data_IF_986975756521
#
_entry.id   IF_986975756521
#
_cell.length_a   1.000
_cell.length_b   1.000
_cell.length_c   1.000
_cell.angle_alpha   90.00
_cell.angle_beta   90.00
_cell.angle_gamma   90.00
#
_symmetry.space_group_name_H-M   'P 1'
#
loop_
_entity.id
_entity.type
_entity.pdbx_description
1 polymer ?
#
# COMPACT_ATOMS: atom_id res chain seq x y z
N UNK A 1 -43.81 -30.89 -70.71
CA UNK A 1 -43.45 -31.34 -69.62
C UNK A 1 -42.28 -30.50 -68.94
N UNK A 2 -42.23 -29.40 -68.41
CA UNK A 2 -41.49 -28.12 -67.98
C UNK A 2 -41.17 -27.76 -67.08
N UNK A 3 -42.29 -28.29 -66.41
CA UNK A 3 -42.35 -27.29 -64.23
C UNK A 3 -41.96 -28.38 -63.31
N UNK A 4 -41.61 -29.53 -63.83
CA UNK A 4 -40.78 -30.36 -62.83
C UNK A 4 -39.25 -30.46 -62.70
N UNK A 5 -39.17 -29.48 -63.85
CA UNK A 5 -37.18 -29.24 -64.03
C UNK A 5 -37.20 -28.19 -63.30
N UNK A 6 -38.04 -26.91 -63.39
CA UNK A 6 -37.85 -25.94 -62.76
C UNK A 6 -38.00 -25.57 -60.95
N UNK A 7 -38.74 -26.21 -60.83
CA UNK A 7 -39.24 -26.71 -59.15
C UNK A 7 -37.66 -27.69 -58.79
N UNK A 8 -37.14 -28.13 -59.63
CA UNK A 8 -35.83 -29.42 -59.26
C UNK A 8 -35.19 -28.42 -59.21
N UNK A 9 -34.83 -27.46 -59.60
CA UNK A 9 -33.45 -26.77 -59.69
C UNK A 9 -33.84 -25.43 -58.79
N UNK A 10 -35.49 -24.99 -58.50
CA UNK A 10 -35.12 -24.04 -57.06
C UNK A 10 -35.07 -24.59 -55.76
N UNK A 11 -35.47 -26.08 -55.64
CA UNK A 11 -34.94 -26.62 -54.55
C UNK A 11 -33.52 -26.69 -55.02
N UNK A 12 -32.47 -26.93 -55.40
CA UNK A 12 -31.53 -27.29 -55.67
C UNK A 12 -30.10 -25.89 -55.23
N UNK A 13 -31.02 -24.55 -55.66
CA UNK A 13 -30.72 -23.54 -55.39
C UNK A 13 -30.93 -23.18 -53.98
N UNK A 14 -31.88 -23.59 -53.63
CA UNK A 14 -32.27 -22.89 -52.09
C UNK A 14 -31.57 -24.01 -51.22
N UNK A 15 -31.14 -25.36 -51.02
CA UNK A 15 -30.22 -25.62 -51.08
C UNK A 15 -28.79 -25.25 -50.59
N UNK A 16 -28.75 -25.00 -51.89
CA UNK A 16 -26.92 -24.26 -52.22
C UNK A 16 -27.39 -23.03 -51.28
N UNK A 17 -27.84 -22.11 -51.01
CA UNK A 17 -27.90 -20.77 -50.39
C UNK A 17 -28.21 -21.52 -49.02
N UNK A 18 -28.75 -22.56 -48.28
CA UNK A 18 -28.96 -22.93 -46.86
C UNK A 18 -27.33 -23.17 -46.50
N UNK A 19 -26.69 -23.83 -47.39
CA UNK A 19 -25.51 -24.46 -47.03
C UNK A 19 -24.49 -23.25 -47.20
N UNK A 20 -24.73 -22.30 -48.13
CA UNK A 20 -23.40 -21.62 -48.03
C UNK A 20 -23.65 -20.48 -46.87
N UNK A 21 -25.16 -20.02 -45.94
CA UNK A 21 -25.25 -19.42 -45.11
C UNK A 21 -24.74 -20.23 -43.87
N UNK A 22 -25.20 -21.84 -43.59
CA UNK A 22 -24.32 -22.38 -42.61
C UNK A 22 -22.77 -22.21 -42.69
N UNK A 23 -22.74 -22.25 -43.99
CA UNK A 23 -21.06 -21.84 -43.79
C UNK A 23 -20.26 -21.01 -43.32
N UNK A 24 -20.71 -19.46 -44.29
CA UNK A 24 -21.05 -18.37 -43.41
C UNK A 24 -21.08 -17.90 -41.81
N UNK A 25 -21.70 -18.53 -41.13
CA UNK A 25 -22.59 -19.06 -39.65
C UNK A 25 -20.82 -19.67 -39.16
N UNK A 26 -20.66 -20.99 -39.64
CA UNK A 26 -19.85 -21.66 -39.30
C UNK A 26 -18.34 -20.74 -39.30
N UNK A 27 -17.96 -19.82 -40.33
CA UNK A 27 -16.93 -19.30 -40.38
C UNK A 27 -17.08 -18.49 -39.13
N UNK A 28 -18.24 -17.46 -39.44
CA UNK A 28 -18.32 -16.66 -38.10
C UNK A 28 -18.08 -16.69 -37.20
N UNK A 29 -18.45 -18.25 -36.62
CA UNK A 29 -18.72 -18.32 -35.05
C UNK A 29 -17.25 -18.96 -34.54
N UNK A 30 -16.20 -19.51 -36.16
CA UNK A 30 -14.97 -19.60 -35.87
C UNK A 30 -13.97 -18.30 -35.77
N UNK A 31 -14.14 -17.31 -36.33
CA UNK A 31 -13.63 -16.32 -35.95
C UNK A 31 -14.24 -15.54 -34.81
N UNK A 32 -15.37 -15.50 -34.55
CA UNK A 32 -15.78 -15.14 -33.05
C UNK A 32 -14.54 -15.86 -32.22
N UNK A 33 -14.78 -17.24 -32.17
CA UNK A 33 -14.11 -17.63 -30.88
C UNK A 33 -12.71 -17.38 -30.75
N UNK A 34 -11.99 -17.93 -32.23
CA UNK A 34 -10.60 -17.07 -32.47
C UNK A 34 -10.27 -15.77 -31.79
N UNK A 35 -11.17 -14.57 -32.12
CA UNK A 35 -11.19 -13.17 -31.61
C UNK A 35 -11.63 -13.42 -30.13
N UNK A 36 -12.08 -14.02 -29.63
CA UNK A 36 -12.99 -14.47 -28.16
C UNK A 36 -12.06 -15.25 -26.85
N UNK A 37 -11.19 -16.11 -27.48
CA UNK A 37 -10.43 -16.81 -26.76
C UNK A 37 -9.64 -15.69 -25.63
N UNK A 38 -9.19 -16.49 -24.72
CA UNK A 38 -8.33 -15.91 -24.05
C UNK A 38 -7.70 -17.12 -23.23
N UNK A 39 -6.36 -16.97 -23.11
CA UNK A 39 -5.10 -17.82 -22.31
C UNK A 39 -5.46 -16.66 -20.80
N UNK A 40 -5.06 -17.42 -19.40
CA UNK A 40 -4.49 -16.78 -18.59
C UNK A 40 -2.93 -16.13 -18.73
N UNK A 41 -2.54 -15.32 -18.46
CA UNK A 41 -1.08 -15.25 -18.08
C UNK A 41 -0.69 -15.91 -17.32
N UNK A 42 1.09 -16.17 -16.93
CA UNK A 42 1.40 -16.61 -15.56
C UNK A 42 0.83 -16.12 -14.61
N UNK A 43 1.46 -16.85 -13.53
CA UNK A 43 0.78 -16.04 -11.98
C UNK A 43 1.75 -14.54 -11.93
N UNK A 44 1.04 -13.86 -11.45
CA UNK A 44 1.43 -12.55 -11.10
C UNK A 44 1.63 -12.30 -9.78
N UNK A 45 2.45 -11.96 -9.12
CA UNK A 45 2.54 -12.20 -7.22
C UNK A 45 2.90 -10.63 -7.01
N UNK A 46 1.99 -10.29 -6.08
CA UNK A 46 1.77 -8.78 -5.26
C UNK A 46 2.89 -9.18 -4.46
N UNK A 47 3.81 -8.20 -4.43
CA UNK A 47 4.90 -8.58 -3.76
C UNK A 47 5.19 -8.52 -2.11
N UNK A 48 5.61 -9.93 -1.26
CA UNK A 48 5.54 -9.76 -0.02
C UNK A 48 3.95 -10.33 1.03
N UNK A 49 2.96 -10.18 0.02
CA UNK A 49 2.37 -10.71 0.40
C UNK A 49 1.40 -11.85 0.89
N UNK A 50 2.23 -12.84 -0.08
CA UNK A 50 2.14 -14.01 -0.59
C UNK A 50 0.85 -14.03 -1.65
N UNK A 51 -0.41 -12.93 -2.06
CA UNK A 51 -1.22 -13.30 -2.62
C UNK A 51 -0.28 -13.36 -4.44
N UNK A 52 -1.10 -14.51 -5.10
CA UNK A 52 -0.73 -14.56 -6.63
C UNK A 52 -2.23 -14.42 -7.61
N UNK A 53 -2.37 -13.86 -8.46
CA UNK A 53 -3.43 -13.55 -9.39
C UNK A 53 -2.89 -13.97 -10.79
N UNK A 54 -3.77 -14.24 -11.43
CA UNK A 54 -3.34 -14.26 -13.10
C UNK A 54 -4.29 -13.00 -13.74
N UNK A 55 -3.91 -12.51 -15.01
CA UNK A 55 -4.58 -11.36 -15.60
C UNK A 55 -5.14 -12.72 -17.24
N UNK A 56 -5.95 -11.98 -18.27
CA UNK A 56 -5.91 -12.45 -19.01
C UNK A 56 -5.38 -11.90 -20.21
N UNK A 57 -4.89 -13.06 -21.21
CA UNK A 57 -3.27 -12.85 -21.88
C UNK A 57 -4.39 -13.22 -23.31
N UNK A 58 -3.92 -12.47 -24.33
CA UNK A 58 -3.94 -12.86 -26.36
C UNK A 58 -3.93 -11.87 -26.60
N UNK A 59 -3.43 -11.47 -27.94
CA UNK A 59 -2.99 -10.09 -28.64
C UNK A 59 -4.36 -9.58 -28.59
N UNK A 60 -5.71 -9.75 -28.34
CA UNK A 60 -6.77 -8.39 -27.74
C UNK A 60 -6.55 -8.13 -26.79
N UNK A 61 -6.19 -8.92 -25.51
CA UNK A 61 -5.71 -7.94 -24.44
C UNK A 61 -4.52 -7.20 -23.92
N UNK A 62 -5.06 -6.12 -23.47
CA UNK A 62 -4.10 -4.95 -23.51
C UNK A 62 -3.94 -5.09 -21.88
N UNK A 63 -2.80 -5.48 -21.36
CA UNK A 63 -2.62 -5.09 -19.75
C UNK A 63 -2.15 -4.17 -19.32
N UNK A 64 -2.80 -3.08 -18.46
CA UNK A 64 -2.42 -1.65 -18.51
C UNK A 64 -1.81 -1.57 -17.75
N UNK A 65 -0.70 -2.67 -17.10
CA UNK A 65 0.49 -2.31 -15.93
C UNK A 65 0.69 -3.80 -15.75
N UNK A 66 2.42 -4.07 -16.36
CA UNK A 66 3.13 -5.50 -16.05
C UNK A 66 2.82 -5.89 -14.30
N UNK A 67 2.51 -4.89 -13.44
CA UNK A 67 2.42 -5.11 -12.03
C UNK A 67 1.21 -4.43 -11.55
N UNK A 68 1.17 -4.98 -10.18
CA UNK A 68 0.26 -3.70 -9.38
C UNK A 68 0.62 -2.91 -9.01
N UNK A 69 -0.22 -1.88 -9.26
CA UNK A 69 -0.06 -0.66 -9.06
C UNK A 69 -0.60 0.24 -7.47
N UNK A 70 0.08 0.68 -6.83
CA UNK A 70 -0.68 1.34 -5.34
C UNK A 70 -1.08 2.73 -5.72
N UNK A 71 -2.06 2.79 -5.34
CA UNK A 71 -3.11 3.71 -5.53
C UNK A 71 -4.05 3.79 -4.41
N UNK A 72 -4.87 4.75 -3.81
CA UNK A 72 -5.40 4.94 -2.44
C UNK A 72 -5.37 3.68 -1.34
N UNK A 73 -4.37 3.20 -0.81
CA UNK A 73 -4.16 2.52 -0.05
C UNK A 73 -4.98 0.96 -0.64
N UNK A 74 -4.87 0.85 -1.93
CA UNK A 74 -4.83 -0.69 -2.41
C UNK A 74 -3.71 -0.65 -3.50
N UNK A 75 -4.06 -1.99 -3.88
CA UNK A 75 -3.10 -2.52 -5.05
C UNK A 75 -4.06 -2.58 -6.35
N UNK A 76 -4.08 -2.33 -7.40
CA UNK A 76 -4.63 -2.67 -8.66
C UNK A 76 -3.47 -2.95 -9.86
N UNK A 77 -4.41 -4.11 -10.46
CA UNK A 77 -3.67 -4.18 -12.13
C UNK A 77 -5.48 -4.54 -12.64
N UNK A 78 -5.03 -4.36 -13.98
CA UNK A 78 -5.96 -4.08 -14.93
C UNK A 78 -6.14 -4.57 -16.07
N UNK A 79 -6.41 -5.26 -17.24
CA UNK A 79 -6.60 -5.63 -18.45
C UNK A 79 -7.79 -5.06 -19.01
N UNK A 80 -7.58 -5.13 -20.49
CA UNK A 80 -8.98 -4.68 -21.51
C UNK A 80 -9.05 -5.37 -22.15
N UNK A 81 -9.70 -5.62 -23.00
CA UNK A 81 -10.04 -6.39 -25.06
C UNK A 81 -11.07 -5.22 -25.20
N UNK A 82 -10.87 -4.75 -25.89
CA UNK A 82 -11.49 -3.75 -27.35
C UNK A 82 -12.12 -4.80 -28.28
N UNK A 83 -13.65 -4.80 -28.53
CA UNK A 83 -14.21 -5.93 -29.12
C UNK A 83 -14.50 -4.82 -30.52
N UNK A 84 -15.08 -3.59 -30.19
CA UNK A 84 -15.46 -2.68 -30.75
C UNK A 84 -15.70 -1.17 -30.32
N UNK A 85 -16.26 -0.23 -31.38
CA UNK A 85 -16.24 1.02 -30.97
C UNK A 85 -16.79 1.10 -29.52
N UNK A 86 -17.92 0.24 -29.12
CA UNK A 86 -18.74 0.95 -28.21
C UNK A 86 -19.32 -0.77 -27.32
N UNK A 87 -18.29 -1.51 -27.45
CA UNK A 87 -17.62 -3.37 -26.44
C UNK A 87 -16.65 -3.13 -26.19
N UNK A 88 -16.36 -3.65 -24.85
CA UNK A 88 -15.89 -3.90 -24.18
C UNK A 88 -15.45 -4.36 -22.87
N UNK A 89 -14.49 -5.53 -22.72
CA UNK A 89 -14.48 -5.86 -21.55
C UNK A 89 -12.88 -5.94 -20.87
N UNK A 90 -13.49 -5.30 -19.45
CA UNK A 90 -12.25 -5.16 -18.46
C UNK A 90 -12.53 -6.09 -17.24
N UNK A 91 -11.04 -6.29 -16.97
CA UNK A 91 -11.08 -7.15 -15.78
C UNK A 91 -9.91 -6.26 -15.04
N UNK A 92 -10.30 -6.10 -13.14
CA UNK A 92 -9.72 -5.53 -12.39
C UNK A 92 -9.02 -6.65 -11.36
N UNK A 93 -7.99 -6.42 -10.70
CA UNK A 93 -8.06 -7.00 -9.14
C UNK A 93 -7.71 -5.60 -8.58
N UNK A 94 -8.21 -5.55 -7.10
CA UNK A 94 -7.76 -4.99 -6.19
C UNK A 94 -7.43 -5.68 -5.10
N UNK A 95 -6.34 -5.72 -4.22
CA UNK A 95 -6.10 -5.94 -3.25
C UNK A 95 -6.49 -4.46 -2.29
N UNK A 96 -7.32 -4.63 -0.96
CA UNK A 96 -7.34 -3.78 -0.49
C UNK A 96 -6.35 -3.82 0.93
N UNK A 97 -6.15 -2.82 1.26
CA UNK A 97 -5.13 -3.14 2.78
C UNK A 97 -5.98 -2.47 3.66
N UNK A 98 -6.71 -1.70 3.72
CA UNK A 98 -7.68 -1.50 5.14
C UNK A 98 -9.04 -3.26 4.55
N UNK A 99 -9.12 -3.77 5.68
CA UNK A 99 -9.96 -4.53 5.70
C UNK A 99 -11.66 -3.67 5.90
N UNK A 100 -12.18 -4.35 4.63
CA UNK A 100 -13.60 -3.63 4.90
C UNK A 100 -14.37 -4.27 5.69
N UNK A 101 -15.47 -3.64 6.46
CA UNK A 101 -16.23 -3.81 8.02
C UNK A 101 -17.66 -4.11 6.62
N UNK A 102 -18.18 -3.57 6.00
CA UNK A 102 -18.96 -3.66 4.99
C UNK A 102 -19.74 -5.20 4.47
N UNK A 103 -20.60 -5.73 4.81
CA UNK A 103 -21.34 -6.90 4.57
C UNK A 103 -21.16 -7.29 2.86
N UNK A 104 -20.78 -8.29 2.50
CA UNK A 104 -20.78 -8.21 0.84
C UNK A 104 -21.94 -8.22 0.43
N UNK A 105 -23.02 -8.18 0.72
CA UNK A 105 -24.68 -8.04 0.55
C UNK A 105 -24.38 -6.37 0.31
N UNK A 106 -24.57 -5.87 1.62
CA UNK A 106 -24.25 -4.48 1.56
C UNK A 106 -23.23 -3.51 0.04
N UNK A 107 -22.38 -4.06 0.19
CA UNK A 107 -21.37 -3.60 -0.84
C UNK A 107 -22.01 -3.86 -2.19
N UNK A 108 -22.38 -5.07 -2.33
CA UNK A 108 -22.73 -5.81 -4.03
C UNK A 108 -24.13 -3.97 -4.52
N UNK A 109 -25.10 -4.50 -3.30
CA UNK A 109 -26.40 -2.79 -3.21
C UNK A 109 -25.30 -1.50 -2.98
N UNK A 110 -24.52 -1.34 -2.74
CA UNK A 110 -23.65 -0.40 -3.23
C UNK A 110 -23.10 0.42 -4.10
N UNK A 111 -22.63 -0.86 -5.07
CA UNK A 111 -22.31 -0.59 -6.49
C UNK A 111 -23.38 -1.07 -7.41
N UNK A 112 -24.59 -1.80 -7.45
CA UNK A 112 -25.58 -1.35 -8.28
C UNK A 112 -26.25 -0.22 -8.32
N UNK A 113 -26.13 0.57 -6.69
CA UNK A 113 -26.80 1.68 -6.52
C UNK A 113 -26.07 2.65 -7.00
N UNK A 114 -24.91 2.97 -7.04
CA UNK A 114 -23.91 3.42 -8.10
C UNK A 114 -23.58 3.57 -8.91
N UNK A 115 -24.48 2.39 -10.39
CA UNK A 115 -24.42 2.62 -11.25
C UNK A 115 -25.36 2.55 -11.85
N UNK A 116 -26.51 3.06 -11.14
CA UNK A 116 -28.34 2.76 -11.09
C UNK A 116 -28.45 1.15 -11.86
N UNK A 117 -27.70 0.64 -11.55
CA UNK A 117 -27.89 -0.82 -11.72
C UNK A 117 -28.61 -1.62 -10.59
N UNK A 118 -29.35 -3.16 -11.25
CA UNK A 118 -29.87 -3.97 -10.16
C UNK A 118 -28.71 -5.33 -10.13
N UNK A 119 -28.86 -5.82 -8.79
CA UNK A 119 -28.49 -7.34 -8.79
C UNK A 119 -29.36 -8.49 -9.72
N UNK A 120 -28.82 -9.23 -10.56
CA UNK A 120 -29.46 -10.10 -11.23
C UNK A 120 -29.37 -11.55 -10.44
N UNK A 121 -28.07 -11.46 -9.32
CA UNK A 121 -27.87 -12.46 -9.03
C UNK A 121 -26.82 -12.50 -7.57
N UNK A 122 -26.32 -13.20 -6.60
CA UNK A 122 -25.41 -13.04 -5.96
C UNK A 122 -25.61 -14.10 -5.06
N UNK A 123 -24.27 -15.04 -4.33
CA UNK A 123 -23.84 -15.72 -3.79
C UNK A 123 -22.44 -16.08 -3.40
N UNK A 124 -22.35 -17.35 -2.70
CA UNK A 124 -21.10 -17.36 -2.11
C UNK A 124 -20.38 -18.57 -2.54
N UNK A 125 -19.18 -19.12 -3.39
CA UNK A 125 -18.78 -20.34 -4.30
C UNK A 125 -17.25 -20.12 -3.74
N UNK A 126 -16.83 -21.36 -4.14
CA UNK A 126 -15.37 -21.87 -3.32
C UNK A 126 -15.03 -21.87 -5.46
N UNK A 127 -13.85 -20.67 -5.31
CA UNK A 127 -13.23 -20.80 -6.75
C UNK A 127 -11.39 -20.81 -6.35
N UNK A 128 -10.89 -22.03 -6.80
CA UNK A 128 -9.41 -22.16 -6.48
C UNK A 128 -9.23 -22.57 -4.52
N UNK A 129 -8.48 -21.39 -4.32
CA UNK A 129 -8.26 -21.76 -2.67
C UNK A 129 -8.77 -20.89 -2.35
N UNK A 130 -10.12 -19.91 -2.34
CA UNK A 130 -10.93 -19.20 -1.62
C UNK A 130 -12.35 -19.39 -1.90
N UNK A 131 -12.92 -18.99 -0.77
CA UNK A 131 -14.71 -18.62 -0.82
C UNK A 131 -14.82 -17.53 -1.74
N UNK A 132 -15.56 -17.06 -2.44
CA UNK A 132 -15.74 -15.86 -3.06
C UNK A 132 -17.24 -15.70 -2.86
N UNK A 133 -17.74 -14.10 -2.36
CA UNK A 133 -18.96 -13.72 -1.96
C UNK A 133 -19.16 -13.15 -3.96
N UNK A 134 -19.99 -13.12 -4.57
CA UNK A 134 -20.05 -12.89 -6.18
C UNK A 134 -21.21 -12.23 -5.91
N UNK A 135 -21.47 -11.47 -7.26
CA UNK A 135 -22.63 -10.78 -7.44
C UNK A 135 -22.04 -9.89 -9.06
N UNK A 136 -23.83 -10.83 -9.91
CA UNK A 136 -23.92 -10.07 -11.30
C UNK A 136 -24.78 -8.86 -11.08
N UNK A 137 -24.32 -7.60 -11.52
CA UNK A 137 -25.00 -6.37 -11.39
C UNK A 137 -25.51 -6.01 -12.99
N UNK A 138 -26.86 -5.50 -13.43
CA UNK A 138 -26.76 -5.15 -14.73
C UNK A 138 -27.30 -3.81 -14.47
N UNK A 139 -26.89 -3.04 -15.40
CA UNK A 139 -27.00 -1.28 -15.67
C UNK A 139 -27.50 -1.44 -16.90
N UNK A 140 -27.99 0.04 -17.50
CA UNK A 140 -28.63 0.26 -18.59
C UNK A 140 -27.30 0.50 -19.49
N UNK A 141 -26.05 0.52 -19.51
CA UNK A 141 -24.80 0.58 -20.08
C UNK A 141 -23.93 -0.09 -19.89
N UNK A 142 -23.79 -1.06 -19.05
CA UNK A 142 -23.02 -2.55 -18.68
C UNK A 142 -23.51 -3.04 -17.63
N UNK A 143 -22.99 -4.16 -17.69
CA UNK A 143 -23.25 -5.27 -17.18
C UNK A 143 -21.85 -5.22 -15.74
N UNK A 144 -21.51 -6.12 -14.94
CA UNK A 144 -20.40 -6.30 -14.33
C UNK A 144 -20.99 -7.44 -12.76
N UNK A 145 -19.61 -8.20 -13.18
CA UNK A 145 -19.27 -9.41 -12.55
C UNK A 145 -18.55 -8.78 -11.09
N UNK A 146 -18.90 -8.97 -10.24
CA UNK A 146 -17.46 -8.60 -9.13
C UNK A 146 -18.19 -10.04 -7.68
N UNK A 147 -16.34 -10.17 -7.38
CA UNK A 147 -16.31 -11.11 -7.05
C UNK A 147 -15.23 -10.48 -5.44
N UNK A 148 -15.44 -11.03 -4.50
CA UNK A 148 -14.60 -10.59 -3.25
C UNK A 148 -14.45 -11.52 -1.90
N UNK A 149 -13.35 -11.90 -1.99
CA UNK A 149 -12.81 -12.80 -0.94
C UNK A 149 -11.97 -12.06 0.34
N UNK A 150 -12.08 -12.75 1.63
CA UNK A 150 -11.54 -12.21 2.53
C UNK A 150 -9.90 -13.10 2.59
N UNK A 151 -9.00 -12.65 2.72
CA UNK A 151 -7.70 -13.39 2.20
C UNK A 151 -6.98 -13.84 3.60
N UNK A 152 -6.25 -14.90 4.03
CA UNK A 152 -6.03 -15.16 5.06
C UNK A 152 -5.12 -14.09 6.35
N UNK A 153 -4.78 -13.43 5.44
CA UNK A 153 -4.39 -12.20 6.07
C UNK A 153 -5.33 -10.80 6.50
N UNK A 154 -6.64 -11.32 6.58
CA UNK A 154 -7.71 -10.58 7.32
C UNK A 154 -7.73 -9.50 5.68
N UNK A 155 -7.01 -9.31 4.76
CA UNK A 155 -7.45 -8.21 3.93
C UNK A 155 -8.46 -8.63 2.53
N UNK A 156 -8.81 -7.75 1.88
CA UNK A 156 -9.66 -8.66 0.49
C UNK A 156 -9.33 -8.21 -0.43
N UNK A 157 -9.63 -9.29 -1.28
CA UNK A 157 -9.19 -9.50 -2.54
C UNK A 157 -10.26 -9.17 -3.60
N UNK A 158 -10.70 -8.11 -4.12
CA UNK A 158 -11.57 -8.04 -5.29
C UNK A 158 -11.09 -7.68 -6.90
N UNK A 159 -12.49 -8.83 -6.87
CA UNK A 159 -12.27 -8.64 -8.59
C UNK A 159 -13.65 -7.94 -9.34
N UNK A 160 -13.13 -7.54 -10.25
CA UNK A 160 -14.36 -6.24 -11.05
C UNK A 160 -14.12 -7.10 -12.47
N UNK A 161 -15.18 -7.72 -13.57
CA UNK A 161 -15.09 -7.49 -14.52
C UNK A 161 -16.56 -7.02 -15.38
N UNK A 162 -16.10 -6.16 -15.79
CA UNK A 162 -16.94 -5.10 -16.46
C UNK A 162 -17.09 -5.10 -18.18
N UNK A 163 -18.66 -5.67 -18.74
CA UNK A 163 -18.34 -5.80 -19.67
C UNK A 163 -19.68 -5.13 -20.26
N UNK A 164 -19.32 -4.33 -21.43
CA UNK A 164 -20.27 -3.47 -22.60
C UNK A 164 -20.59 -4.16 -23.83
N UNK A 165 -21.52 -3.85 -23.99
CA UNK A 165 -22.64 -4.80 -25.36
C UNK A 165 -22.86 -6.50 -24.89
N UNK A 166 -22.78 -6.64 -25.64
CA UNK A 166 -23.42 -8.31 -25.99
C UNK A 166 -22.51 -9.56 -25.52
N UNK A 167 -21.66 -9.23 -24.89
CA UNK A 167 -20.03 -10.20 -24.67
C UNK A 167 -20.44 -10.52 -23.28
N UNK A 168 -21.56 -10.86 -22.54
CA UNK A 168 -22.49 -11.43 -21.24
C UNK A 168 -21.05 -13.10 -21.02
N UNK A 169 -21.56 -13.30 -21.88
CA UNK A 169 -21.33 -14.96 -21.68
C UNK A 169 -19.37 -15.09 -21.50
N UNK A 170 -18.60 -14.21 -22.31
CA UNK A 170 -17.54 -14.27 -22.21
C UNK A 170 -17.05 -13.71 -21.19
N UNK A 171 -17.61 -12.46 -20.73
CA UNK A 171 -16.82 -11.84 -19.42
C UNK A 171 -17.37 -12.79 -17.79
N UNK A 172 -18.38 -13.36 -17.76
CA UNK A 172 -19.00 -14.72 -16.99
C UNK A 172 -17.59 -15.63 -16.91
N UNK A 173 -17.57 -16.07 -18.27
CA UNK A 173 -16.91 -17.28 -18.19
C UNK A 173 -15.00 -16.62 -17.56
N UNK A 174 -14.77 -15.76 -18.63
CA UNK A 174 -13.42 -14.75 -17.65
C UNK A 174 -13.63 -14.91 -16.31
N UNK A 175 -14.42 -14.09 -15.59
CA UNK A 175 -14.60 -13.71 -14.04
C UNK A 175 -14.42 -15.16 -13.43
N UNK A 176 -15.02 -16.30 -13.56
CA UNK A 176 -14.76 -17.15 -12.80
C UNK A 176 -13.19 -17.80 -13.13
N UNK A 177 -13.17 -17.55 -14.11
CA UNK A 177 -11.63 -18.31 -14.38
C UNK A 177 -10.43 -17.39 -13.97
N UNK A 178 -10.51 -15.78 -14.02
CA UNK A 178 -9.70 -15.09 -13.02
C UNK A 178 -10.12 -15.67 -11.76
N UNK A 179 -10.77 -15.94 -10.98
CA UNK A 179 -11.25 -16.11 -9.44
C UNK A 179 -10.42 -17.84 -9.17
N UNK A 180 -10.47 -18.88 -10.43
CA UNK A 180 -9.96 -19.68 -9.96
C UNK A 180 -8.29 -19.96 -10.16
N UNK A 181 -7.76 -18.94 -10.85
CA UNK A 181 -6.68 -18.94 -11.06
C UNK A 181 -5.77 -17.94 -9.64
N UNK A 182 -6.51 -17.28 -8.38
CA UNK A 182 -6.12 -16.71 -7.52
C UNK A 182 -5.92 -17.66 -6.59
N UNK A 183 -4.19 -17.49 -6.09
CA UNK A 183 -3.50 -18.17 -4.97
C UNK A 183 -2.88 -17.41 -4.17
N UNK A 184 -2.56 -18.13 -2.55
CA UNK A 184 -2.17 -17.45 -1.27
C UNK A 184 -1.08 -18.38 -0.60
N UNK A 185 0.24 -18.24 -0.88
CA UNK A 185 1.21 -18.44 -0.21
C UNK A 185 1.39 -18.29 1.53
N UNK A 186 1.26 -19.02 2.34
CA UNK A 186 0.79 -18.85 4.12
C UNK A 186 2.40 -18.61 4.34
N UNK A 187 3.17 -18.79 3.55
CA UNK A 187 4.83 -18.37 4.06
C UNK A 187 5.38 -17.63 2.94
N UNK A 188 4.63 -16.53 3.64
CA UNK A 188 5.20 -15.08 3.13
C UNK A 188 5.65 -13.76 4.38
N UNK A 189 6.34 -12.61 3.27
CA UNK A 189 6.82 -11.69 4.26
C UNK A 189 5.42 -11.35 5.11
N UNK A 190 4.51 -11.04 4.99
CA UNK A 190 3.28 -10.27 5.32
C UNK A 190 3.02 -11.10 6.51
N UNK A 191 3.37 -12.52 6.78
CA UNK A 191 2.66 -13.03 8.13
C UNK A 191 3.80 -12.56 8.87
N UNK A 192 5.17 -13.02 8.32
CA UNK A 192 6.30 -12.80 9.24
C UNK A 192 6.46 -11.27 9.85
N UNK A 193 5.98 -10.29 8.92
CA UNK A 193 5.89 -9.20 9.61
C UNK A 193 4.91 -8.99 10.77
N UNK A 194 3.88 -9.56 10.91
CA UNK A 194 2.30 -9.65 11.79
C UNK A 194 3.51 -10.11 12.69
N UNK A 195 4.05 -11.11 12.91
CA UNK A 195 4.92 -12.07 14.19
C UNK A 195 5.80 -10.88 14.81
N UNK A 196 6.49 -10.31 13.21
CA UNK A 196 7.45 -9.78 14.19
C UNK A 196 6.95 -8.14 14.45
N UNK A 197 5.90 -7.37 14.43
CA UNK A 197 5.73 -6.35 15.26
C UNK A 197 4.72 -6.14 16.27
N UNK A 198 4.34 -8.22 16.42
CA UNK A 198 3.61 -8.46 17.73
C UNK A 198 4.91 -8.44 18.60
N UNK A 199 5.67 -9.05 18.38
CA UNK A 199 7.41 -8.91 19.03
C UNK A 199 8.03 -8.14 19.82
N UNK A 200 7.88 -6.79 18.52
CA UNK A 200 8.42 -5.80 18.56
C UNK A 200 7.31 -5.16 19.60
N UNK A 201 5.75 -5.07 19.65
CA UNK A 201 4.90 -4.15 20.49
C UNK A 201 4.79 -3.94 21.55
N UNK A 202 5.01 -5.77 21.98
CA UNK A 202 5.16 -6.67 23.06
C UNK A 202 5.67 -7.19 24.39
N UNK A 203 7.24 -7.25 23.48
CA UNK A 203 8.20 -7.38 24.44
C UNK A 203 9.56 -5.80 24.05
N UNK A 204 9.45 -5.71 22.84
CA UNK A 204 10.74 -4.61 22.72
C UNK A 204 10.37 -3.31 23.12
N UNK A 205 9.32 -2.47 23.20
CA UNK A 205 8.85 -1.50 22.97
C UNK A 205 8.85 -1.39 24.79
N UNK A 206 8.09 -2.10 25.19
CA UNK A 206 8.24 -2.22 26.63
C UNK A 206 9.59 -2.28 27.47
N UNK A 207 10.83 -3.15 26.83
CA UNK A 207 12.37 -3.10 27.07
C UNK A 207 12.84 -1.80 27.06
N UNK A 208 12.57 -1.48 25.84
CA UNK A 208 13.39 -0.07 25.85
C UNK A 208 12.90 1.03 26.85
N UNK A 209 11.43 1.23 27.16
CA UNK A 209 11.18 2.20 27.92
C UNK A 209 11.94 1.71 29.41
N UNK A 210 12.29 0.61 29.84
CA UNK A 210 12.23 0.17 31.11
C UNK A 210 14.14 0.39 31.16
N UNK A 211 14.91 -0.04 30.08
CA UNK A 211 16.24 0.40 29.99
C UNK A 211 16.98 1.33 29.52
N UNK A 212 16.93 1.78 28.31
CA UNK A 212 17.80 2.85 27.53
C UNK A 212 17.21 4.22 27.50
N UNK A 213 15.61 4.38 27.86
CA UNK A 213 14.63 5.86 27.90
C UNK A 213 14.42 6.05 29.66
N UNK A 214 14.56 5.47 30.32
CA UNK A 214 14.12 5.56 31.88
C UNK A 214 15.11 6.18 32.45
N UNK A 215 16.45 6.39 32.02
CA UNK A 215 17.43 7.43 32.67
C UNK A 215 17.93 8.44 31.71
N UNK A 216 17.96 8.93 30.60
CA UNK A 216 18.02 10.01 29.60
C UNK A 216 17.35 10.15 28.23
N UNK A 217 17.02 11.53 27.74
CA UNK A 217 16.19 11.74 26.76
C UNK A 217 17.60 10.84 25.79
N UNK A 218 16.92 10.33 24.13
CA UNK A 218 17.87 10.53 23.08
C UNK A 218 17.71 11.64 22.27
N UNK A 219 18.65 12.07 21.57
CA UNK A 219 19.00 12.76 20.70
C UNK A 219 19.45 12.46 19.86
N UNK A 220 19.35 12.19 18.48
CA UNK A 220 19.76 12.49 17.27
C UNK A 220 19.71 13.59 16.34
N UNK A 221 20.50 13.48 15.65
CA UNK A 221 20.92 15.20 14.50
C UNK A 221 21.01 14.66 13.46
N UNK A 222 21.04 15.20 12.24
CA UNK A 222 21.38 14.64 10.99
C UNK A 222 21.25 15.69 9.98
N UNK A 223 22.57 15.19 9.22
CA UNK A 223 22.78 16.21 7.97
C UNK A 223 22.13 15.31 6.85
N UNK A 224 21.38 16.45 6.02
CA UNK A 224 20.78 16.28 5.13
C UNK A 224 21.46 17.02 3.61
N UNK A 225 21.71 15.43 3.17
CA UNK A 225 23.25 16.11 1.83
C UNK A 225 22.52 15.49 0.09
N UNK A 226 22.58 16.36 -0.87
CA UNK A 226 21.87 16.04 -1.90
C UNK A 226 22.74 14.76 -2.48
N UNK A 227 23.28 14.60 -3.64
CA UNK A 227 24.24 13.48 -4.56
C UNK A 227 25.36 14.39 -4.91
N UNK A 228 25.61 15.53 -4.57
CA UNK A 228 27.00 16.32 -4.64
C UNK A 228 27.41 16.64 -2.93
N UNK A 229 26.75 15.80 -1.92
CA UNK A 229 27.64 16.49 -1.06
C UNK A 229 26.91 17.42 -0.18
N UNK A 230 26.46 17.94 -1.22
CA UNK A 230 26.32 19.54 -0.59
C UNK A 230 25.07 19.68 1.07
N UNK A 231 25.02 19.97 1.97
CA UNK A 231 24.20 20.14 2.96
C UNK A 231 22.51 21.30 2.53
N UNK A 232 21.50 20.45 2.61
CA UNK A 232 20.73 20.96 1.62
C UNK A 232 19.56 21.24 2.82
N UNK A 233 19.89 20.42 4.53
CA UNK A 233 18.65 20.65 5.49
C UNK A 233 19.03 19.54 6.73
N UNK A 234 18.49 19.62 7.74
CA UNK A 234 18.60 18.53 9.15
C UNK A 234 17.53 18.28 8.97
N UNK A 235 17.71 16.98 10.14
CA UNK A 235 16.44 16.65 10.63
C UNK A 235 16.69 15.94 11.91
N UNK A 236 16.02 16.10 13.24
CA UNK A 236 16.45 16.02 14.63
C UNK A 236 15.72 15.03 15.28
N UNK A 237 15.80 13.96 16.12
CA UNK A 237 14.39 13.04 16.17
C UNK A 237 15.08 13.26 18.29
N UNK A 238 14.20 12.90 18.73
CA UNK A 238 14.04 13.03 19.82
C UNK A 238 13.06 12.38 20.53
N UNK A 239 13.64 10.88 20.91
CA UNK A 239 12.92 9.79 22.08
C UNK A 239 13.10 10.27 23.75
N UNK A 240 11.56 9.62 24.11
CA UNK A 240 11.72 9.75 26.12
C UNK A 240 10.62 9.07 26.18
N UNK A 241 11.06 8.46 27.57
CA UNK A 241 10.11 7.82 28.03
C UNK A 241 9.56 8.36 29.87
N UNK A 242 8.51 8.52 30.20
CA UNK A 242 8.33 9.26 31.29
C UNK A 242 7.24 8.59 31.91
N UNK A 243 7.24 7.94 33.29
CA UNK A 243 6.67 7.26 33.98
C UNK A 243 5.16 7.99 34.52
N UNK A 244 5.18 9.03 34.33
CA UNK A 244 4.65 10.64 35.03
C UNK A 244 3.63 11.08 34.07
N UNK A 245 3.30 10.52 32.90
CA UNK A 245 2.41 10.77 31.50
C UNK A 245 1.23 11.16 31.93
N UNK A 246 1.33 13.01 31.65
CA UNK A 246 -0.55 13.26 31.47
C UNK A 246 -1.00 12.32 30.26
N UNK A 247 -2.40 11.94 30.50
CA UNK A 247 -3.10 10.92 29.59
C UNK A 247 -2.45 9.55 29.16
N UNK A 248 -1.63 8.86 30.19
CA UNK A 248 -0.98 7.53 30.32
C UNK A 248 -0.36 7.17 28.79
N UNK A 249 0.77 8.05 28.40
CA UNK A 249 1.20 8.04 27.28
C UNK A 249 2.64 8.58 27.43
N UNK A 250 3.09 7.50 27.80
CA UNK A 250 4.37 7.47 28.78
C UNK A 250 5.93 7.98 27.48
N UNK A 251 5.60 6.79 26.37
CA UNK A 251 6.24 7.34 25.33
C UNK A 251 6.08 8.53 24.54
N UNK A 252 7.25 9.49 24.10
CA UNK A 252 7.19 10.58 23.59
C UNK A 252 8.66 10.81 22.22
N UNK A 253 7.73 10.60 20.99
CA UNK A 253 9.10 11.32 19.89
C UNK A 253 8.81 12.17 19.52
N UNK A 254 9.61 13.19 19.29
CA UNK A 254 9.59 14.40 18.88
C UNK A 254 10.76 14.63 17.51
N UNK A 255 10.21 15.24 16.73
CA UNK A 255 10.62 15.56 15.39
C UNK A 255 10.44 16.49 14.51
N UNK A 256 11.92 17.11 14.16
CA UNK A 256 11.86 18.63 13.28
C UNK A 256 13.03 18.39 12.27
N UNK A 257 12.10 18.87 11.19
CA UNK A 257 12.58 18.35 9.28
C UNK A 257 12.91 20.05 8.78
N UNK A 258 13.98 19.60 8.35
CA UNK A 258 13.97 21.13 7.72
C UNK A 258 14.91 20.72 6.18
N UNK A 259 14.13 21.20 5.11
CA UNK A 259 14.43 20.55 4.09
C UNK A 259 14.41 21.82 2.45
N UNK A 260 15.43 21.95 2.75
CA UNK A 260 15.66 23.36 1.50
C UNK A 260 16.91 23.23 0.41
N UNK A 261 16.03 22.28 -0.54
CA UNK A 261 16.54 22.13 -2.27
C UNK A 261 16.60 23.44 -3.00
N UNK A 262 17.20 24.02 -3.94
CA UNK A 262 16.58 25.43 -4.27
C UNK A 262 15.83 25.63 -5.09
N UNK A 263 14.28 24.79 -5.22
CA UNK A 263 13.37 24.84 -5.93
C UNK A 263 12.12 24.49 -4.45
N UNK A 264 12.22 24.04 -3.60
CA UNK A 264 10.88 23.84 -2.70
C UNK A 264 11.42 23.84 -1.16
N UNK A 265 11.28 24.46 -0.93
CA UNK A 265 11.67 24.85 0.98
C UNK A 265 10.78 24.25 1.72
N UNK A 266 10.57 23.77 2.62
CA UNK A 266 9.87 23.72 3.47
C UNK A 266 10.41 23.07 5.23
N UNK A 267 9.50 22.75 6.05
CA UNK A 267 9.60 22.51 7.33
C UNK A 267 8.74 21.67 7.91
N UNK A 268 9.17 20.81 8.68
CA UNK A 268 8.22 20.11 9.29
C UNK A 268 8.55 19.93 11.04
N UNK A 269 7.45 19.98 11.95
CA UNK A 269 7.59 19.80 13.27
C UNK A 269 6.25 18.70 13.31
N UNK A 270 7.19 17.79 14.05
CA UNK A 270 6.42 16.33 14.34
C UNK A 270 6.32 16.12 16.20
N UNK A 271 4.92 15.74 17.01
CA UNK A 271 5.24 15.22 17.96
C UNK A 271 4.33 14.02 18.05
N UNK A 272 4.78 12.96 18.66
CA UNK A 272 4.27 11.83 18.81
C UNK A 272 4.25 11.17 20.48
N UNK A 273 2.97 10.81 21.00
CA UNK A 273 3.26 10.03 21.91
C UNK A 273 2.39 9.06 21.95
N UNK A 274 2.28 7.69 22.87
CA UNK A 274 1.87 6.34 22.72
C UNK A 274 1.98 6.05 24.04
N UNK A 275 1.25 4.88 24.47
CA UNK A 275 1.44 4.25 25.37
C UNK A 275 2.95 3.12 24.50
N UNK A 276 3.31 2.12 25.82
CA UNK A 276 4.15 1.21 25.31
C UNK A 276 3.85 0.24 23.99
N UNK A 277 2.62 -0.13 24.20
CA UNK A 277 2.22 -1.08 22.98
C UNK A 277 1.82 -0.77 21.67
N UNK A 278 1.72 0.68 21.56
CA UNK A 278 0.98 1.35 20.79
C UNK A 278 -0.57 1.00 20.45
N UNK A 279 -1.08 1.15 21.69
CA UNK A 279 -2.91 0.93 21.54
C UNK A 279 -3.19 1.75 21.75
N UNK A 280 -2.71 3.15 21.72
CA UNK A 280 -3.53 4.50 21.36
C UNK A 280 -2.10 5.23 21.83
N UNK A 281 -2.46 6.26 20.77
CA UNK A 281 -1.19 7.56 20.26
C UNK A 281 -2.21 8.37 19.78
N UNK A 282 -1.56 9.75 19.93
CA UNK A 282 -1.46 10.89 19.74
C UNK A 282 -0.47 11.51 18.66
N UNK A 283 -0.78 11.67 17.30
CA UNK A 283 0.59 12.69 16.75
C UNK A 283 -0.16 13.65 15.64
N UNK A 284 0.60 14.92 16.42
CA UNK A 284 0.86 16.65 15.49
C UNK A 284 1.29 16.16 14.73
N UNK A 285 1.17 16.77 13.37
CA UNK A 285 2.27 16.68 12.31
C UNK A 285 1.73 18.31 12.12
N UNK A 286 3.07 19.50 12.14
CA UNK A 286 2.59 20.52 11.39
C UNK A 286 3.77 21.52 10.26
N UNK A 287 3.44 21.12 9.38
CA UNK A 287 4.61 21.35 7.73
C UNK A 287 4.03 22.64 7.68
N UNK A 288 5.53 23.34 7.07
CA UNK A 288 5.00 25.15 6.78
C UNK A 288 5.97 25.21 5.35
N UNK A 289 5.59 25.32 4.28
CA UNK A 289 6.23 25.27 2.94
C UNK A 289 6.71 27.07 2.72
N UNK A 290 8.35 27.36 3.47
CA UNK A 290 8.49 28.77 3.18
C UNK A 290 8.17 29.59 1.85
N UNK A 291 8.62 29.08 0.77
CA UNK A 291 7.75 29.80 -0.61
C UNK A 291 6.80 30.04 -0.49
N UNK A 292 5.59 29.72 -0.56
CA UNK A 292 4.35 29.96 -0.35
C UNK A 292 3.72 30.16 0.81
N UNK A 293 4.21 30.41 1.92
CA UNK A 293 3.55 30.74 3.76
C UNK A 293 2.54 30.12 3.72
N UNK A 294 2.41 28.35 3.20
CA UNK A 294 1.04 27.78 3.57
C UNK A 294 1.49 26.81 4.72
N UNK A 295 1.00 26.76 5.41
CA UNK A 295 0.96 25.76 6.95
C UNK A 295 -0.17 24.81 6.71
N UNK A 296 -0.13 23.66 6.66
CA UNK A 296 -0.81 22.39 6.72
C UNK A 296 -0.55 21.78 8.43
N UNK A 297 -1.73 21.51 9.04
CA UNK A 297 -1.29 20.38 9.96
C UNK A 297 -2.19 19.39 10.04
N UNK A 298 -1.85 18.19 10.19
CA UNK A 298 -2.23 16.99 10.42
C UNK A 298 -2.41 16.51 12.27
N UNK A 299 -3.56 15.74 12.62
CA UNK A 299 -3.24 15.14 13.90
C UNK A 299 -3.77 13.71 13.51
N UNK A 300 -3.19 12.63 14.02
CA UNK A 300 -3.47 11.44 13.84
C UNK A 300 -3.50 10.79 15.19
N UNK A 301 -4.90 10.37 15.62
CA UNK A 301 -5.52 9.63 16.57
C UNK A 301 -5.86 8.26 16.95
N UNK A 302 -5.03 6.89 17.80
CA UNK A 302 -5.32 6.43 17.52
C UNK A 302 -5.92 5.83 18.99
N UNK A 303 -7.62 4.97 18.44
CA UNK A 303 -8.44 5.05 20.29
C UNK A 303 -9.08 3.92 19.52
N UNK A 304 -9.07 2.92 20.76
CA UNK A 304 -9.64 1.70 20.55
C UNK A 304 -9.87 0.86 18.78
N UNK A 305 -8.46 0.63 18.19
CA UNK A 305 -7.89 0.31 17.23
C UNK A 305 -8.35 1.13 16.20
N UNK A 306 -9.06 1.88 16.04
CA UNK A 306 -9.60 2.87 15.36
C UNK A 306 -8.38 4.19 15.16
N UNK A 307 -8.04 4.19 14.15
CA UNK A 307 -7.38 5.50 13.89
C UNK A 307 -8.24 6.77 13.47
N UNK A 308 -7.91 8.12 13.76
CA UNK A 308 -8.83 8.84 13.22
C UNK A 308 -7.64 10.19 12.40
N UNK A 309 -7.84 10.42 11.67
CA UNK A 309 -6.69 11.50 10.65
C UNK A 309 -7.72 12.83 10.77
N UNK A 310 -7.41 13.75 11.15
CA UNK A 310 -7.52 15.17 10.71
C UNK A 310 -6.52 16.00 9.64
N UNK A 311 -6.78 16.51 8.72
CA UNK A 311 -5.58 16.97 7.75
C UNK A 311 -7.20 17.96 7.21
N UNK A 312 -6.33 19.70 7.21
CA UNK A 312 -7.22 20.63 6.83
C UNK A 312 -8.91 20.51 6.92
N UNK A 313 -9.20 20.31 8.18
CA UNK A 313 -10.70 19.84 8.31
C UNK A 313 -11.44 19.10 7.80
N UNK A 314 -10.26 18.12 6.93
CA UNK A 314 -11.19 16.69 6.55
C UNK A 314 -10.56 16.01 7.74
N UNK A 315 -11.73 15.02 8.50
CA UNK A 315 -11.81 13.68 9.14
C UNK A 315 -11.69 12.04 7.90
N UNK A 316 -10.72 11.29 8.37
CA UNK A 316 -10.52 10.28 7.67
C UNK A 316 -10.72 9.07 8.84
N UNK A 317 -11.31 8.22 9.09
CA UNK A 317 -11.66 7.20 10.20
C UNK A 317 -10.77 5.52 9.32
N UNK A 318 -10.48 5.13 9.77
CA UNK A 318 -9.51 3.46 9.49
C UNK A 318 -9.00 2.72 10.62
N UNK A 319 -9.35 1.36 10.43
CA UNK A 319 -8.52 0.63 11.34
C UNK A 319 -7.13 0.27 11.41
N UNK A 320 -6.72 0.43 12.75
CA UNK A 320 -5.31 0.19 13.07
C UNK A 320 -4.92 -1.01 12.61
N UNK A 321 -3.72 -1.68 11.87
CA UNK A 321 -3.69 -3.00 11.71
C UNK A 321 -2.24 -3.42 12.76
N UNK A 322 -2.46 -5.04 12.85
CA UNK A 322 -1.24 -5.32 13.63
C UNK A 322 0.14 -4.76 12.75
N UNK A 323 -0.05 -4.98 11.91
CA UNK A 323 1.39 -4.98 10.49
C UNK A 323 1.37 -3.48 10.69
N UNK A 324 0.67 -2.69 11.06
CA UNK A 324 1.09 -1.08 10.94
C UNK A 324 1.71 -0.89 11.79
N UNK A 325 2.71 0.62 11.36
CA UNK A 325 3.69 1.37 12.64
C UNK A 325 3.41 2.58 12.26
N UNK A 326 3.63 3.57 13.07
CA UNK A 326 3.48 5.14 12.91
C UNK A 326 5.20 5.54 12.42
N UNK A 327 5.43 6.10 11.45
CA UNK A 327 6.77 6.01 10.70
C UNK A 327 8.18 7.02 11.68
N UNK A 328 7.83 7.59 12.89
CA UNK A 328 8.22 8.62 13.88
C UNK A 328 8.94 7.11 14.84
N UNK A 329 8.35 5.42 14.44
CA UNK A 329 8.98 4.76 15.16
C UNK A 329 9.77 4.12 14.24
N UNK A 330 9.77 4.28 12.84
CA UNK A 330 10.44 3.25 11.85
C UNK A 330 11.78 3.07 12.30
N UNK A 331 12.67 3.82 12.56
CA UNK A 331 14.46 3.57 13.03
C UNK A 331 14.27 2.33 13.69
N UNK A 332 13.83 2.54 14.87
CA UNK A 332 13.32 1.78 15.97
C UNK A 332 13.14 0.30 15.56
N UNK A 333 12.19 -0.12 14.45
CA UNK A 333 11.20 -1.38 13.96
C UNK A 333 12.39 -1.72 12.83
N UNK A 334 13.65 -0.98 12.33
CA UNK A 334 14.50 -1.60 11.89
C UNK A 334 15.67 -1.80 12.54
N UNK A 335 16.07 -1.48 13.64
CA UNK A 335 16.98 -1.64 14.44
C UNK A 335 16.59 -3.08 15.16
N UNK A 336 15.62 -3.47 15.85
CA UNK A 336 15.22 -4.29 16.14
C UNK A 336 14.74 -5.19 15.01
N UNK A 337 14.22 -5.32 14.08
CA UNK A 337 14.69 -6.26 12.49
C UNK A 337 15.91 -6.80 12.34
N UNK A 338 17.00 -5.76 12.25
CA UNK A 338 18.15 -6.55 12.19
C UNK A 338 18.82 -6.90 13.04
N UNK A 339 18.40 -7.32 14.17
CA UNK A 339 18.69 -8.13 15.74
C UNK A 339 17.79 -9.62 15.18
N UNK A 340 16.63 -9.76 14.51
CA UNK A 340 16.01 -10.57 14.63
C UNK A 340 16.89 -11.63 13.67
N UNK A 341 15.80 -12.81 13.54
CA UNK A 341 16.19 -13.96 12.28
C UNK A 341 15.48 -13.84 11.28
N UNK A 342 14.82 -12.79 11.10
CA UNK A 342 14.28 -12.70 9.57
C UNK A 342 15.09 -11.80 8.51
N UNK A 343 14.71 -12.74 7.38
CA UNK A 343 15.76 -11.92 6.09
C UNK A 343 14.90 -11.11 5.55
N UNK A 344 13.48 -10.96 5.54
CA UNK A 344 12.76 -10.27 4.96
C UNK A 344 11.52 -9.81 5.53
N UNK A 345 10.70 -8.57 5.76
CA UNK A 345 9.69 -8.56 6.23
C UNK A 345 8.91 -7.55 5.82
N UNK A 346 7.18 -7.92 5.35
CA UNK A 346 6.48 -6.76 4.93
C UNK A 346 5.88 -6.30 6.21
N UNK A 347 5.90 -4.79 5.87
CA UNK A 347 5.34 -3.89 7.34
C UNK A 347 4.40 -2.51 6.45
N UNK A 348 3.74 -2.44 7.19
CA UNK A 348 3.17 -1.17 7.03
C UNK A 348 3.33 0.30 7.80
N UNK A 349 3.97 1.18 6.98
CA UNK A 349 4.48 1.98 7.74
C UNK A 349 2.85 3.24 7.53
N UNK A 350 2.35 3.82 8.40
CA UNK A 350 1.85 5.49 8.79
C UNK A 350 2.41 6.48 9.22
N UNK A 351 2.33 7.46 7.64
CA UNK A 351 2.81 8.36 7.33
C UNK A 351 2.58 9.77 8.14
N UNK A 352 3.64 10.30 8.18
CA UNK A 352 3.25 12.16 8.90
C UNK A 352 1.47 12.45 8.41
N UNK A 353 1.52 12.13 6.91
CA UNK A 353 0.40 12.99 5.89
C UNK A 353 -0.58 12.26 5.87
N UNK A 354 -0.82 11.47 6.97
CA UNK A 354 -2.23 10.03 7.20
C UNK A 354 -2.17 9.39 5.95
N UNK A 355 -1.37 8.94 5.17
CA UNK A 355 -1.30 7.58 4.17
C UNK A 355 -0.20 6.52 5.00
N UNK A 356 -1.28 4.94 4.18
CA UNK A 356 -0.28 4.22 4.32
C UNK A 356 0.71 3.82 3.28
N UNK A 357 1.90 3.15 3.97
CA UNK A 357 2.54 2.64 2.58
C UNK A 357 3.07 1.62 3.01
N UNK A 358 3.11 0.50 2.51
CA UNK A 358 4.07 -0.85 2.29
C UNK A 358 5.02 -0.85 2.70
N UNK A 359 5.81 -1.37 3.21
CA UNK A 359 7.05 -1.54 3.09
C UNK A 359 7.87 -3.37 3.01
N UNK A 360 8.67 -3.60 2.05
CA UNK A 360 9.12 -4.44 2.57
C UNK A 360 10.83 -4.22 3.02
N UNK A 361 11.18 -4.71 3.90
CA UNK A 361 12.08 -4.77 4.96
C UNK A 361 12.98 -5.85 4.12
N UNK A 362 14.20 -5.66 4.36
CA UNK A 362 15.53 -6.44 3.75
C UNK A 362 16.82 -6.35 4.58
N UNK A 363 17.09 -6.98 4.97
CA UNK A 363 18.67 -7.13 4.88
C UNK A 363 19.76 -7.22 3.85
N UNK A 364 20.79 -6.27 4.35
CA UNK A 364 21.47 -5.73 2.92
C UNK A 364 22.82 -7.23 3.53
N UNK A 365 23.06 -7.75 3.16
CA UNK A 365 24.45 -8.68 3.00
C UNK A 365 25.78 -7.61 3.14
N UNK A 366 26.23 -7.38 4.29
CA UNK A 366 27.16 -6.69 3.52
C UNK A 366 28.41 -7.07 3.17
N UNK A 367 29.02 -6.22 2.18
CA UNK A 367 30.57 -6.75 1.22
C UNK A 367 30.88 -5.11 1.34
N UNK A 368 30.36 -3.63 1.75
CA UNK A 368 31.06 -2.93 1.13
C UNK A 368 31.76 -2.09 2.19
N UNK A 369 31.13 -1.60 3.46
CA UNK A 369 31.44 -1.30 4.89
C UNK A 369 32.28 -1.92 5.90
N UNK A 370 33.76 -2.51 5.67
CA UNK A 370 34.59 -3.12 7.08
C UNK A 370 34.26 -2.29 8.24
N UNK A 371 33.54 -1.33 8.45
CA UNK A 371 33.70 -0.80 10.09
C UNK A 371 32.47 -0.92 10.49
N UNK A 372 31.21 -1.20 9.62
CA UNK A 372 30.12 -1.63 10.30
C UNK A 372 29.88 -3.15 10.76
N UNK A 373 29.78 -3.39 12.13
CA UNK A 373 29.03 -4.69 12.90
C UNK A 373 27.85 -5.60 11.74
N UNK A 374 28.47 -7.22 11.82
CA UNK A 374 27.58 -7.49 11.30
C UNK A 374 26.04 -7.45 11.04
N UNK A 375 24.89 -7.56 10.23
CA UNK A 375 23.52 -7.10 10.43
C UNK A 375 23.15 -5.70 10.87
N UNK A 376 24.17 -5.06 10.31
CA UNK A 376 24.29 -3.19 10.80
C UNK A 376 23.01 -2.75 9.48
N UNK A 377 22.72 -3.19 8.59
CA UNK A 377 22.48 -2.63 7.31
C UNK A 377 21.13 -3.32 6.47
N UNK A 378 20.00 -2.67 6.73
CA UNK A 378 18.61 -3.10 5.82
C UNK A 378 18.48 -1.92 4.69
N UNK A 379 17.57 -2.73 4.01
CA UNK A 379 17.07 -1.79 3.03
C UNK A 379 15.49 -2.28 2.92
N UNK A 380 14.78 -0.68 2.45
CA UNK A 380 13.16 -0.55 2.91
C UNK A 380 12.89 0.09 1.90
N UNK A 381 12.14 -1.04 0.58
CA UNK A 381 11.64 -0.62 -0.37
C UNK A 381 10.08 0.21 -0.29
N UNK A 382 9.64 0.99 -0.41
CA UNK A 382 8.43 1.36 -0.10
C UNK A 382 7.45 1.71 -0.97
N UNK A 383 6.18 1.22 -1.30
CA UNK A 383 5.54 0.78 -2.05
C UNK A 383 4.60 1.73 -2.50
N UNK A 384 4.74 2.69 -3.46
CA UNK A 384 4.30 4.03 -3.82
C UNK A 384 3.84 5.07 -2.45
N UNK A 385 4.99 5.04 -2.01
CA UNK A 385 5.21 6.47 -0.94
C UNK A 385 6.10 7.51 -2.17
N UNK A 386 6.79 8.64 -1.07
CA UNK A 386 7.21 9.76 -2.14
C UNK A 386 9.12 9.13 -1.82
N UNK A 387 9.43 8.39 -1.11
CA UNK A 387 10.28 7.47 -1.17
C UNK A 387 10.23 6.02 -1.62
N UNK A 388 11.00 5.28 -2.37
CA UNK A 388 10.44 4.34 -3.27
C UNK A 388 11.70 3.32 -2.79
N UNK A 389 12.83 3.55 -2.14
CA UNK A 389 14.18 3.14 -1.73
C UNK A 389 14.35 3.63 -0.51
N UNK A 390 14.90 3.01 0.62
CA UNK A 390 15.90 4.12 1.68
C UNK A 390 16.77 2.85 2.32
N UNK A 391 18.23 2.86 1.79
CA UNK A 391 19.55 2.26 2.64
C UNK A 391 19.86 2.51 3.59
N UNK A 392 19.46 1.64 4.74
CA UNK A 392 19.99 2.59 6.22
C UNK A 392 20.98 1.52 6.86
N UNK A 393 21.87 2.42 7.52
CA UNK A 393 23.16 1.76 7.91
C UNK A 393 22.81 2.74 10.05
N UNK A 394 23.11 1.17 10.70
CA UNK A 394 23.06 1.45 12.16
C UNK A 394 23.99 1.13 12.65
N UNK A 395 24.71 1.58 14.04
CA UNK A 395 25.61 1.63 14.89
C UNK A 395 25.48 -0.12 15.67
N UNK A 396 26.61 -0.62 16.45
CA UNK A 396 26.29 -1.63 17.30
C UNK A 396 25.31 -1.18 18.40
N UNK A 397 24.85 -0.26 18.45
CA UNK A 397 23.65 0.26 19.69
C UNK A 397 22.17 0.18 18.80
N UNK A 398 22.52 -0.45 17.89
CA UNK A 398 21.15 0.09 16.92
C UNK A 398 20.67 1.51 16.72
N UNK A 399 21.26 2.49 16.46
CA UNK A 399 21.33 4.00 16.14
C UNK A 399 21.30 4.28 14.88
N UNK A 400 20.48 4.42 13.81
CA UNK A 400 21.14 5.56 13.01
C UNK A 400 21.97 6.29 12.38
N UNK A 401 23.29 5.68 11.77
CA UNK A 401 24.25 6.24 11.25
C UNK A 401 24.48 7.03 10.25
N UNK A 402 23.02 6.25 8.77
CA UNK A 402 23.57 6.89 7.63
C UNK A 402 21.90 6.32 7.19
N UNK A 403 21.77 7.01 5.83
CA UNK A 403 20.75 6.58 5.39
C UNK A 403 20.76 7.09 3.65
N UNK A 404 20.11 6.10 2.73
CA UNK A 404 20.31 7.02 1.77
C UNK A 404 18.98 6.57 1.13
N UNK A 405 18.34 7.94 0.65
CA UNK A 405 16.97 7.58 0.41
C UNK A 405 16.84 8.09 -1.09
N UNK A 406 15.82 7.31 -1.81
CA UNK A 406 15.58 7.15 -2.84
C UNK A 406 14.53 7.28 -3.89
N UNK A 407 14.15 8.22 -4.07
CA UNK A 407 12.40 8.17 -4.30
C UNK A 407 12.11 9.42 -5.63
N UNK A 408 11.31 10.61 -5.39
CA UNK A 408 11.30 11.75 -5.84
C UNK A 408 12.43 12.83 -5.64
N UNK A 409 12.73 12.78 -4.57
CA UNK A 409 14.32 13.29 -4.10
C UNK A 409 15.05 12.00 -3.66
N UNK A 410 16.46 12.09 -4.23
CA UNK A 410 17.81 11.53 -3.81
C UNK A 410 18.50 12.30 -3.20
N UNK A 411 18.32 11.81 -1.55
CA UNK A 411 19.25 12.52 -0.67
C UNK A 411 19.63 11.65 0.05
N UNK A 412 21.23 11.78 1.26
CA UNK A 412 21.97 11.12 2.33
C UNK A 412 21.38 11.85 3.65
N UNK A 413 20.99 11.44 4.40
CA UNK A 413 20.54 10.99 6.06
C UNK A 413 22.01 10.93 6.15
N UNK A 414 23.02 11.88 7.05
CA UNK A 414 23.99 11.28 7.87
C UNK A 414 24.24 12.18 9.10
N UNK A 415 24.63 11.19 10.29
CA UNK A 415 24.74 11.68 11.59
C UNK A 415 25.22 12.37 12.18
N UNK A 416 25.05 13.35 12.99
CA UNK A 416 26.01 14.61 13.37
C UNK A 416 25.52 14.93 14.65
N UNK A 417 26.30 16.26 15.13
CA UNK A 417 25.95 16.31 16.17
C UNK A 417 25.42 17.79 16.47
N UNK A 418 24.27 18.70 17.36
CA UNK A 418 23.45 19.61 17.81
C UNK A 418 24.36 21.05 16.80
N UNK A 419 26.16 20.83 17.96
CA UNK A 419 27.08 22.04 17.22
C UNK A 419 26.96 21.87 15.90
N UNK A 420 26.86 20.64 14.91
CA UNK A 420 27.34 21.15 13.74
C UNK A 420 26.24 21.69 13.00
N UNK A 421 25.24 20.61 13.48
CA UNK A 421 23.37 21.73 12.74
C UNK A 421 23.14 23.04 12.88
N UNK A 422 23.72 23.72 14.48
CA UNK A 422 23.65 24.56 14.56
C UNK A 422 24.75 25.83 14.01
N UNK A 423 26.03 25.08 13.42
CA UNK A 423 27.02 25.84 12.42
C UNK A 423 26.13 26.35 11.17
N UNK A 424 25.80 25.45 10.57
CA UNK A 424 25.07 24.96 9.31
C UNK A 424 23.90 26.17 9.34
N UNK A 425 22.91 25.83 10.29
CA UNK A 425 21.63 26.31 10.58
C UNK A 425 21.71 27.37 11.37
N UNK A 426 21.93 28.37 11.92
CA UNK A 426 21.74 29.26 13.27
C UNK A 426 20.74 29.58 13.50
N UNK A 427 19.48 30.13 12.41
CA UNK A 427 18.54 30.35 12.29
C UNK A 427 16.91 29.69 13.38
N UNK A 428 17.63 27.99 13.59
CA UNK A 428 16.73 27.24 13.75
C UNK A 428 16.93 27.05 15.36
N UNK A 429 17.88 27.35 15.74
CA UNK A 429 18.36 27.21 17.51
C UNK A 429 17.11 27.42 18.37
N UNK A 430 16.13 28.40 18.64
CA UNK A 430 15.18 28.63 18.84
C UNK A 430 13.99 27.63 18.97
N UNK A 431 14.01 27.04 17.65
CA UNK A 431 12.73 26.10 17.66
C UNK A 431 13.26 24.71 18.18
N UNK A 432 14.89 24.26 18.03
CA UNK A 432 15.39 22.96 18.67
C UNK A 432 15.69 23.21 19.93
N UNK A 433 15.43 24.06 20.60
CA UNK A 433 15.53 24.22 21.82
C UNK A 433 13.99 24.26 22.46
N UNK A 434 13.01 24.50 21.88
CA UNK A 434 11.72 24.18 21.87
C UNK A 434 11.49 22.83 21.96
N UNK A 435 11.46 22.00 21.24
CA UNK A 435 11.65 20.47 20.81
C UNK A 435 12.20 20.15 21.83
N UNK A 436 13.56 20.16 22.46
CA UNK A 436 13.97 19.64 23.72
C UNK A 436 13.83 19.81 25.02
N UNK A 437 13.02 21.28 25.26
CA UNK A 437 12.47 21.79 26.64
C UNK A 437 11.10 21.10 26.51
N UNK A 438 10.15 20.87 25.21
CA UNK A 438 8.90 20.27 25.19
C UNK A 438 8.91 19.40 25.89
N UNK A 439 9.88 18.19 25.63
CA UNK A 439 10.40 16.63 26.13
C UNK A 439 10.44 17.18 27.53
N UNK A 440 11.76 17.77 27.63
CA UNK A 440 11.90 17.91 29.60
C UNK A 440 11.37 18.49 30.46
N UNK A 441 10.55 19.89 30.08
CA UNK A 441 9.81 20.20 31.10
C UNK A 441 8.61 19.64 31.87
N UNK A 442 8.24 18.57 31.30
CA UNK A 442 7.45 17.74 32.44
C UNK A 442 8.22 16.92 33.28
N UNK A 443 9.36 16.37 33.16
CA UNK A 443 9.99 15.87 34.12
C UNK A 443 10.52 16.82 35.54
N UNK A 444 10.54 18.18 34.88
CA UNK A 444 10.65 19.16 36.04
C UNK A 444 9.60 19.90 37.27
N UNK A 445 8.69 19.46 36.51
CA UNK A 445 7.16 19.93 37.27
C UNK A 445 7.00 18.74 39.05
N UNK A 446 7.87 17.83 39.04
CA UNK A 446 7.86 16.91 39.94
C UNK A 446 9.09 16.89 41.08
N UNK A 447 9.93 18.06 41.04
CA UNK A 447 11.09 18.19 42.32
C UNK A 447 10.28 19.05 42.87
#
# INVERSE_FOLDING_TARGET
MPNSEKLRRMGLDKAAFLILLMLGLIIAKFVISSKTSFNLSGSIALKGTGLEVSMPSSENWKLLSNDFKYENNEFRISAIMRISSDSAISATWRYLLIPQKTDPNERFLQIAASLQGHIQYAGAEEFGQFIFDYARIESQKAFIFVGTAVLPNGRNLVLEVVGQGTAVELSEKLFKALLASAKYNADNSFVKGALFLDDFKNKFMPDVADADLSEQMISDYYRIKDTAGNTIGFTTDTLSYSDQSDNNLPLSSGNLLFYSPSSDTFAEHSLFRSDTKLTSFDWTISQGFMLTNRQQRTIIQLRADVLTIEKSGRFEQMPFTEIMIPDSLFDLVVASFLKSDFSTLYIESLQADGRISPVILSRIKSTETAALPERSAAQADFLGAVATSQKMYFDGRGRLVSADIQGNFTFRLERTTRAAILADFPQWLDKIQQLEQSQNKKNQRSR
#
